data_IF_135789346090
#
_entry.id   IF_135789346090
#
_cell.length_a   1.000
_cell.length_b   1.000
_cell.length_c   1.000
_cell.angle_alpha   90.00
_cell.angle_beta   90.00
_cell.angle_gamma   90.00
#
_symmetry.space_group_name_H-M   'P 1'
#
loop_
_entity.id
_entity.type
_entity.pdbx_description
1 polymer ?
#
# COMPACT_ATOMS: atom_id res chain seq x y z
N UNK A 1 -3.77 -7.78 -6.60
CA UNK A 1 -4.72 -8.93 -6.64
C UNK A 1 -5.39 -9.35 -5.82
N UNK A 2 -6.86 -9.08 -6.37
CA UNK A 2 -7.73 -9.75 -5.18
C UNK A 2 -8.02 -11.36 -5.65
N UNK A 3 -6.97 -12.03 -5.88
CA UNK A 3 -7.25 -13.30 -6.48
C UNK A 3 -6.92 -14.19 -5.13
N UNK A 4 -7.12 -15.41 -5.30
CA UNK A 4 -6.61 -16.80 -4.11
C UNK A 4 -5.21 -16.30 -4.77
N UNK A 5 -4.55 -16.25 -2.96
CA UNK A 5 -3.25 -16.36 -3.58
C UNK A 5 -2.55 -18.02 -4.32
N UNK A 6 -1.72 -17.20 -4.95
CA UNK A 6 -1.03 -18.74 -5.95
C UNK A 6 -0.19 -19.60 -5.35
N UNK A 7 0.02 -19.22 -3.79
CA UNK A 7 1.11 -19.19 -3.10
C UNK A 7 0.96 -19.86 -1.62
N UNK A 8 0.96 -20.87 -0.96
CA UNK A 8 1.57 -21.04 0.50
C UNK A 8 1.52 -20.29 1.25
N UNK A 9 1.43 -19.94 2.47
CA UNK A 9 2.11 -18.97 3.08
C UNK A 9 3.32 -19.58 4.07
N UNK A 10 4.62 -19.29 3.83
CA UNK A 10 5.87 -20.00 4.37
C UNK A 10 6.32 -19.17 5.11
N UNK A 11 5.81 -18.17 5.83
CA UNK A 11 6.75 -16.84 6.85
C UNK A 11 5.82 -17.71 8.33
N UNK A 12 7.39 -17.83 9.58
CA UNK A 12 7.09 -18.40 10.28
C UNK A 12 7.36 -17.01 11.30
N UNK A 13 6.62 -17.34 12.75
CA UNK A 13 7.04 -16.69 13.63
C UNK A 13 8.55 -15.82 14.28
N UNK A 14 9.06 -15.23 14.08
CA UNK A 14 10.30 -14.68 14.28
C UNK A 14 11.73 -14.69 13.25
N UNK A 15 10.59 -14.53 11.80
CA UNK A 15 11.71 -14.48 11.10
C UNK A 15 11.68 -13.12 10.73
N UNK A 16 13.20 -12.59 10.09
CA UNK A 16 13.26 -11.45 9.79
C UNK A 16 13.35 -11.35 8.38
N UNK A 17 12.85 -9.92 8.14
CA UNK A 17 12.92 -9.15 6.73
C UNK A 17 12.87 -7.70 6.87
N UNK A 18 13.24 -7.19 5.46
CA UNK A 18 12.68 -5.58 5.38
C UNK A 18 11.13 -5.36 4.88
N UNK A 19 10.76 -4.10 4.97
CA UNK A 19 9.69 -3.86 4.80
C UNK A 19 9.15 -1.84 5.01
N UNK A 20 8.24 -1.73 4.58
CA UNK A 20 8.15 -0.26 4.18
C UNK A 20 7.36 0.05 5.81
N UNK A 21 7.27 1.11 6.11
CA UNK A 21 6.69 1.62 7.40
C UNK A 21 5.37 2.20 6.31
N UNK A 22 4.03 1.49 6.73
CA UNK A 22 3.05 1.78 6.14
C UNK A 22 2.56 3.61 6.56
N UNK A 23 2.90 4.24 7.11
CA UNK A 23 2.56 5.48 7.96
C UNK A 23 3.62 6.20 7.31
N UNK A 24 4.74 5.89 6.88
CA UNK A 24 5.69 6.71 6.39
C UNK A 24 6.50 5.74 4.61
N UNK A 25 5.45 5.96 3.92
CA UNK A 25 5.86 4.82 2.48
C UNK A 25 7.68 5.29 1.81
N UNK A 26 8.39 5.94 2.09
CA UNK A 26 9.92 6.46 2.43
C UNK A 26 10.69 5.60 2.88
N UNK A 27 10.11 5.26 4.00
CA UNK A 27 11.11 4.37 5.14
C UNK A 27 11.15 2.89 5.40
N UNK A 28 11.95 1.93 4.56
CA UNK A 28 12.65 0.73 5.03
C UNK A 28 12.90 0.28 6.19
N UNK A 29 12.60 -0.36 6.89
CA UNK A 29 12.37 -0.81 8.46
C UNK A 29 13.04 -2.72 8.32
N UNK A 30 13.75 -2.73 9.12
CA UNK A 30 14.41 -3.93 9.87
C UNK A 30 12.81 -4.58 10.44
N UNK A 31 11.92 -5.30 9.71
CA UNK A 31 10.56 -6.50 10.56
C UNK A 31 10.73 -7.49 11.38
N UNK A 32 10.39 -8.10 12.20
CA UNK A 32 10.07 -9.77 12.44
C UNK A 32 8.44 -9.47 12.32
N UNK A 33 8.63 -11.10 11.86
CA UNK A 33 7.05 -11.53 11.67
C UNK A 33 6.95 -11.96 13.46
N UNK A 34 5.54 -11.23 13.81
CA UNK A 34 4.87 -11.12 14.93
C UNK A 34 4.08 -12.22 15.27
N UNK A 35 3.26 -12.72 14.43
CA UNK A 35 2.49 -13.43 13.98
C UNK A 35 1.71 -14.02 12.52
N UNK A 36 1.44 -15.28 12.55
CA UNK A 36 0.73 -15.41 11.12
C UNK A 36 -0.25 -16.19 11.26
N UNK A 37 -1.54 -15.62 10.60
CA UNK A 37 -2.77 -15.69 10.52
C UNK A 37 -3.24 -15.99 9.37
N UNK A 38 -3.85 -17.56 8.80
CA UNK A 38 -4.02 -17.30 7.39
C UNK A 38 -2.47 -17.29 6.19
N UNK A 39 -3.10 -16.28 5.39
CA UNK A 39 -2.44 -15.73 4.16
C UNK A 39 -1.99 -14.57 4.88
N UNK A 40 -2.30 -13.96 6.31
CA UNK A 40 -1.73 -12.53 6.82
C UNK A 40 -0.57 -13.02 7.42
N UNK A 41 0.19 -11.92 7.84
CA UNK A 41 1.28 -11.49 8.59
C UNK A 41 1.17 -10.58 9.63
N UNK A 42 1.53 -10.95 11.18
CA UNK A 42 1.65 -9.36 11.52
C UNK A 42 3.31 -9.16 11.69
N UNK A 43 3.18 -7.52 11.54
CA UNK A 43 4.99 -7.54 11.47
C UNK A 43 5.06 -6.46 12.48
N UNK A 44 6.61 -6.49 13.19
CA UNK A 44 7.11 -5.90 14.33
C UNK A 44 8.11 -5.04 13.76
N UNK A 45 8.29 -3.46 14.56
CA UNK A 45 9.18 -2.76 14.19
C UNK A 45 10.17 -3.44 15.19
N UNK A 46 11.75 -3.95 14.93
CA UNK A 46 12.30 -4.74 15.92
C UNK A 46 13.20 -2.90 16.62
N UNK A 47 12.86 -3.38 17.93
CA UNK A 47 13.39 -2.60 18.78
C UNK A 47 12.03 -1.28 19.54
N UNK A 48 10.79 -1.53 19.03
CA UNK A 48 10.23 -0.04 18.87
C UNK A 48 8.90 -1.44 19.86
N UNK A 49 7.76 -0.47 20.17
CA UNK A 49 6.91 -0.97 20.70
C UNK A 49 5.95 -1.76 19.98
N UNK A 50 5.07 -2.53 20.46
CA UNK A 50 4.11 -3.49 19.62
C UNK A 50 2.74 -2.65 19.21
N UNK A 51 2.29 -1.70 19.61
CA UNK A 51 1.20 -0.68 18.92
C UNK A 51 1.26 -0.18 17.75
N UNK A 52 2.27 -0.13 17.34
CA UNK A 52 3.53 0.20 15.92
C UNK A 52 3.28 -1.01 14.82
N UNK A 53 3.09 -2.21 15.31
CA UNK A 53 2.60 -3.89 14.76
C UNK A 53 1.85 -3.32 13.32
N UNK A 54 1.41 -4.02 12.44
CA UNK A 54 0.82 -3.40 11.10
C UNK A 54 0.39 -4.94 10.76
N UNK A 55 -0.71 -5.49 9.86
CA UNK A 55 -1.18 -6.62 9.64
C UNK A 55 -0.92 -6.40 8.04
N UNK A 56 -0.36 -7.16 6.91
CA UNK A 56 -0.07 -7.57 5.86
C UNK A 56 -0.48 -8.84 5.12
N UNK A 57 -0.84 -8.98 3.62
CA UNK A 57 -0.54 -10.33 3.00
C UNK A 57 1.08 -10.71 2.88
N UNK A 58 1.06 -12.26 3.37
CA UNK A 58 2.20 -12.85 2.72
C UNK A 58 2.60 -12.64 1.01
N UNK A 59 2.17 -12.03 0.55
CA UNK A 59 2.46 -11.67 -0.94
C UNK A 59 2.79 -10.06 -1.44
N UNK A 60 2.61 -9.45 -0.14
CA UNK A 60 2.82 -7.95 -0.37
C UNK A 60 4.17 -7.60 -1.32
N UNK A 61 4.14 -6.66 -1.89
CA UNK A 61 4.98 -5.75 -2.40
C UNK A 61 5.79 -5.33 -1.85
N UNK A 62 5.41 -4.43 -0.43
CA UNK A 62 5.62 -3.67 0.72
C UNK A 62 6.97 -4.77 1.70
N UNK A 63 7.19 -5.84 1.06
CA UNK A 63 8.03 -6.07 2.22
C UNK A 63 8.91 -7.18 1.21
N UNK A 64 10.78 -7.04 1.77
CA UNK A 64 11.64 -7.78 0.81
C UNK A 64 12.30 -8.42 1.83
N UNK A 65 13.36 -9.23 1.11
CA UNK A 65 14.18 -10.47 1.67
C UNK A 65 15.28 -9.56 2.61
N UNK A 66 16.00 -9.71 3.39
CA UNK A 66 17.10 -9.48 4.17
C UNK A 66 17.78 -9.25 3.17
N UNK A 67 18.56 -7.99 2.76
CA UNK A 67 19.50 -7.63 1.92
C UNK A 67 19.18 -6.99 1.20
N UNK A 68 17.89 -6.62 0.74
CA UNK A 68 17.10 -6.04 -0.08
C UNK A 68 17.89 -4.55 -0.38
N UNK A 69 17.81 -4.01 0.66
CA UNK A 69 17.80 -2.46 0.77
C UNK A 69 19.27 -1.87 0.46
N UNK A 70 20.20 -3.21 0.86
CA UNK A 70 21.43 -3.02 0.33
C UNK A 70 22.13 -2.93 -1.06
N UNK A 71 21.36 -4.14 -1.66
CA UNK A 71 21.09 -4.12 -2.96
C UNK A 71 20.66 -3.40 -3.82
N UNK A 72 19.59 -2.50 -3.30
CA UNK A 72 18.76 -1.67 -4.26
C UNK A 72 19.16 -0.20 -3.96
N UNK A 73 20.13 -0.09 -3.29
CA UNK A 73 20.81 1.38 -2.45
C UNK A 73 19.69 1.98 -1.68
N UNK A 74 19.00 1.24 -1.00
CA UNK A 74 17.75 2.75 0.04
C UNK A 74 18.67 2.30 1.07
N UNK A 75 18.05 3.36 2.02
CA UNK A 75 18.42 3.35 3.23
C UNK A 75 17.82 2.43 3.80
N UNK A 76 18.20 1.79 4.99
CA UNK A 76 17.70 0.75 5.41
C UNK A 76 17.76 1.68 7.22
N UNK A 77 16.34 1.98 7.83
CA UNK A 77 16.17 2.02 8.95
C UNK A 77 16.11 0.75 9.76
N UNK A 78 17.38 1.15 10.56
CA UNK A 78 17.80 0.25 11.74
C UNK A 78 17.09 -0.32 12.88
N UNK A 79 17.13 -1.49 13.55
CA UNK A 79 16.70 -1.15 14.67
C UNK A 79 17.13 -0.69 16.04
N UNK A 80 15.77 0.21 17.13
CA UNK A 80 16.33 0.87 17.96
C UNK A 80 17.56 0.41 18.45
N UNK A 81 18.22 1.76 19.22
CA UNK A 81 19.57 1.22 19.85
C UNK A 81 20.67 0.77 19.12
N UNK A 82 20.81 0.22 17.81
CA UNK A 82 22.04 -0.09 17.07
C UNK A 82 22.39 1.31 16.23
N UNK A 83 23.62 1.29 15.95
CA UNK A 83 24.25 2.25 15.33
C UNK A 83 24.66 2.08 13.88
N UNK A 84 24.19 3.34 12.97
CA UNK A 84 24.17 2.91 11.24
C UNK A 84 25.61 2.13 10.73
N UNK A 85 26.90 3.15 11.01
CA UNK A 85 28.05 2.92 10.99
C UNK A 85 28.38 1.42 11.43
N UNK A 86 27.28 0.54 11.69
CA UNK A 86 27.50 -0.83 12.48
C UNK A 86 27.24 -2.42 12.41
N UNK A 87 25.68 -1.42 11.73
CA UNK A 87 24.84 -2.69 10.88
C UNK A 87 25.32 -3.39 10.36
N UNK A 88 25.28 -4.61 10.37
CA UNK A 88 25.36 -5.51 9.51
C UNK A 88 24.52 -7.11 9.84
N UNK A 89 23.50 -7.21 8.77
CA UNK A 89 22.94 -8.01 9.04
C UNK A 89 23.27 -9.53 9.54
N UNK A 90 24.11 -9.92 8.77
CA UNK A 90 24.70 -11.74 9.36
C UNK A 90 25.12 -11.47 10.83
N UNK A 91 25.79 -10.32 11.61
CA UNK A 91 26.01 -10.11 12.90
C UNK A 91 24.83 -9.96 13.56
N UNK A 92 23.73 -9.51 13.04
CA UNK A 92 22.43 -8.95 14.21
C UNK A 92 21.84 -10.43 13.87
N UNK A 93 21.97 -11.12 12.93
CA UNK A 93 21.00 -12.76 13.32
C UNK A 93 22.00 -13.14 14.24
N UNK A 94 22.94 -13.79 13.86
CA UNK A 94 23.67 -14.10 14.56
C UNK A 94 23.85 -14.08 16.23
N UNK A 95 24.43 -12.40 16.38
CA UNK A 95 24.03 -12.22 18.10
C UNK A 95 22.55 -12.28 19.05
N UNK A 96 21.62 -12.17 18.18
CA UNK A 96 19.98 -12.46 18.58
C UNK A 96 19.18 -14.68 17.75
N UNK A 97 20.65 -14.80 17.59
CA UNK A 97 20.16 -16.29 17.38
C UNK A 97 18.76 -15.84 16.00
N UNK A 98 18.69 -15.40 15.50
CA UNK A 98 16.93 -15.10 14.64
C UNK A 98 17.54 -15.90 13.20
N UNK A 99 16.39 -15.88 12.76
CA UNK A 99 16.06 -16.81 11.50
C UNK A 99 15.92 -15.21 10.14
N UNK A 100 16.33 -15.08 9.06
CA UNK A 100 15.77 -14.73 8.39
C UNK A 100 15.05 -15.20 7.17
N UNK A 101 13.69 -14.66 6.54
CA UNK A 101 13.01 -15.24 6.22
C UNK A 101 13.83 -15.64 4.61
N UNK A 102 13.40 -16.62 4.24
CA UNK A 102 14.05 -16.88 2.86
C UNK A 102 13.37 -16.45 1.83
N UNK A 103 14.36 -15.77 0.62
CA UNK A 103 13.93 -15.53 -0.88
C UNK A 103 12.71 -16.13 -1.62
N UNK A 104 12.28 -17.15 -1.33
CA UNK A 104 11.65 -17.35 -2.30
C UNK A 104 9.68 -17.23 -1.61
N UNK A 105 9.54 -16.98 -0.07
CA UNK A 105 8.76 -16.42 0.05
C UNK A 105 8.32 -14.58 -0.20
N UNK A 106 8.81 -14.57 -0.80
CA UNK A 106 8.52 -13.00 -1.02
C UNK A 106 7.96 -12.92 -2.51
N UNK A 107 6.93 -11.93 -3.26
CA UNK A 107 6.37 -12.12 -4.04
C UNK A 107 7.76 -12.46 -5.28
N UNK A 108 7.36 -12.49 -6.20
CA UNK A 108 8.44 -12.65 -7.75
C UNK A 108 7.84 -11.61 -8.41
N UNK A 109 8.51 -10.72 -9.47
CA UNK A 109 8.80 -9.73 -10.53
C UNK A 109 6.99 -10.01 -10.47
N UNK A 110 6.45 -8.06 -10.96
CA UNK A 110 5.02 -8.22 -11.15
C UNK A 110 5.26 -9.00 -12.64
N UNK A 111 3.82 -9.24 -12.62
CA UNK A 111 3.31 -9.69 -14.12
C UNK A 111 3.27 -8.53 -14.85
N UNK A 112 2.55 -7.71 -14.72
CA UNK A 112 2.91 -5.97 -15.50
C UNK A 112 4.38 -5.76 -16.23
N UNK A 113 4.97 -6.67 -15.98
CA UNK A 113 6.48 -5.61 -16.23
C UNK A 113 7.08 -4.55 -15.73
N UNK A 114 8.33 -4.40 -15.92
CA UNK A 114 9.15 -3.27 -15.69
C UNK A 114 8.21 -1.64 -15.51
N UNK A 115 8.22 -0.94 -15.26
CA UNK A 115 7.78 0.33 -15.39
C UNK A 115 8.83 0.69 -16.75
N UNK A 116 7.81 1.73 -17.39
CA UNK A 116 8.21 2.29 -18.83
C UNK A 116 9.25 3.06 -18.60
N UNK A 117 10.07 3.44 -19.60
CA UNK A 117 11.32 4.20 -19.34
C UNK A 117 10.75 5.69 -19.15
N UNK A 118 9.65 6.12 -19.68
CA UNK A 118 9.64 7.35 -19.72
C UNK A 118 8.93 7.69 -18.03
N UNK A 119 9.30 6.77 -17.27
CA UNK A 119 8.83 7.19 -15.43
C UNK A 119 10.06 7.36 -15.12
N UNK A 120 10.48 8.40 -14.63
CA UNK A 120 11.75 8.36 -13.89
C UNK A 120 11.37 8.92 -12.64
N UNK A 121 12.54 8.79 -11.96
CA UNK A 121 13.20 9.30 -10.25
C UNK A 121 13.27 10.58 -10.51
N UNK A 122 12.83 11.95 -9.97
CA UNK A 122 12.49 13.02 -10.03
C UNK A 122 11.47 13.80 -11.66
N UNK A 123 10.95 12.93 -11.87
CA UNK A 123 10.17 12.97 -13.00
C UNK A 123 8.43 13.95 -11.96
N UNK A 124 8.50 14.98 -12.90
CA UNK A 124 7.12 15.69 -12.39
C UNK A 124 5.38 15.33 -12.51
N UNK A 125 4.37 14.98 -12.21
CA UNK A 125 3.26 15.11 -12.20
C UNK A 125 2.34 15.08 -11.21
N UNK A 126 0.79 15.08 -11.48
CA UNK A 126 0.04 15.60 -10.51
C UNK A 126 -1.05 14.37 -10.01
N UNK A 127 -1.23 14.16 -8.47
CA UNK A 127 -1.29 13.36 -7.68
C UNK A 127 -2.36 14.14 -6.86
N UNK A 128 -3.23 12.88 -6.66
CA UNK A 128 -4.17 12.78 -5.77
C UNK A 128 -3.86 13.00 -4.42
N UNK A 129 -4.22 13.76 -3.52
CA UNK A 129 -3.38 13.47 -1.72
C UNK A 129 -4.37 12.36 -1.23
N UNK A 130 -4.25 11.53 -0.84
CA UNK A 130 -5.07 10.09 -0.28
C UNK A 130 -5.29 10.17 1.12
N UNK A 131 -4.84 11.18 1.86
CA UNK A 131 -5.64 11.42 3.29
C UNK A 131 -6.35 12.94 2.91
N UNK A 132 -6.24 13.39 1.82
CA UNK A 132 -7.67 14.42 1.23
C UNK A 132 -7.75 14.44 0.16
N UNK A 133 -8.64 13.72 -0.25
CA UNK A 133 -9.24 12.74 -1.83
C UNK A 133 -9.15 14.28 -2.85
N UNK A 134 -10.21 15.33 -2.03
CA UNK A 134 -10.30 16.52 -2.94
C UNK A 134 -9.42 17.14 -3.44
N UNK A 135 -7.83 17.19 -2.90
CA UNK A 135 -6.73 17.72 -3.42
C UNK A 135 -6.16 17.27 -4.47
N UNK A 136 -5.87 17.44 -5.36
CA UNK A 136 -4.98 17.39 -6.51
C UNK A 136 -3.47 18.34 -6.65
N UNK A 137 -2.57 17.85 -5.98
CA UNK A 137 -1.50 18.82 -5.93
C UNK A 137 0.24 18.36 -6.90
N UNK A 138 0.64 19.32 -7.10
CA UNK A 138 2.05 19.04 -7.44
C UNK A 138 2.74 18.35 -6.75
N UNK A 139 3.38 16.93 -7.56
CA UNK A 139 3.95 15.72 -7.07
C UNK A 139 5.10 15.33 -8.57
N UNK A 140 5.99 14.15 -7.38
CA UNK A 140 7.07 14.11 -8.08
C UNK A 140 7.24 12.61 -7.89
N UNK A 141 7.66 11.51 -8.74
CA UNK A 141 8.69 10.57 -8.67
C UNK A 141 9.33 10.13 -7.79
N UNK A 142 9.65 10.12 -6.98
CA UNK A 142 10.75 10.00 -5.39
C UNK A 142 11.16 8.69 -5.54
N UNK A 143 10.83 7.92 -6.15
CA UNK A 143 11.40 6.32 -6.23
C UNK A 143 10.49 5.54 -7.16
N UNK A 144 10.93 4.53 -7.03
CA UNK A 144 10.70 2.92 -8.51
C UNK A 144 11.12 1.80 -7.71
N UNK A 145 9.99 1.32 -7.15
CA UNK A 145 10.13 -0.45 -7.00
C UNK A 145 9.33 -1.47 -7.93
N UNK A 146 10.32 -1.98 -8.76
CA UNK A 146 9.79 -3.15 -9.63
C UNK A 146 8.75 -2.37 -10.54
N UNK A 147 7.69 -2.33 -10.54
CA UNK A 147 6.79 -1.89 -10.94
C UNK A 147 5.75 -0.95 -10.06
N UNK A 148 6.26 0.04 -9.62
CA UNK A 148 5.70 0.64 -8.76
C UNK A 148 6.09 1.80 -8.60
N UNK A 149 5.41 3.56 -8.42
CA UNK A 149 5.95 4.55 -8.14
C UNK A 149 5.93 5.03 -6.77
N UNK A 150 6.30 5.55 -6.38
CA UNK A 150 6.51 6.21 -4.79
C UNK A 150 6.18 7.75 -5.62
N UNK A 151 4.94 8.19 -5.08
CA UNK A 151 4.71 9.51 -5.37
C UNK A 151 4.74 10.32 -4.09
N UNK A 152 5.45 11.27 -4.05
CA UNK A 152 5.76 12.55 -2.94
C UNK A 152 5.06 13.63 -3.55
N UNK A 153 4.67 14.30 -2.51
CA UNK A 153 4.14 15.73 -2.70
C UNK A 153 5.21 16.90 -2.54
N UNK A 154 5.48 17.72 -3.67
CA UNK A 154 6.54 18.69 -3.37
C UNK A 154 6.19 20.02 -2.33
N UNK A 155 7.69 19.70 -1.51
CA UNK A 155 7.75 20.75 -0.10
C UNK A 155 6.91 20.04 0.73
N UNK A 156 6.26 18.67 1.01
CA UNK A 156 5.48 18.49 2.09
C UNK A 156 6.33 17.22 3.02
N UNK A 157 5.81 16.67 3.99
CA UNK A 157 6.36 15.48 4.30
C UNK A 157 6.35 14.41 4.10
N UNK A 158 7.24 13.35 4.10
CA UNK A 158 7.22 12.09 3.21
C UNK A 158 5.85 10.97 3.92
N UNK A 159 5.13 11.54 4.94
CA UNK A 159 4.02 11.05 5.66
C UNK A 159 3.21 10.97 4.47
N UNK A 160 2.94 11.68 3.45
CA UNK A 160 1.62 12.05 2.52
C UNK A 160 2.20 10.90 1.43
N UNK A 161 3.25 10.85 1.30
CA UNK A 161 3.41 10.10 -0.01
C UNK A 161 3.18 8.20 0.03
N UNK A 162 3.08 8.36 -1.49
CA UNK A 162 2.36 6.56 -1.28
C UNK A 162 2.83 5.92 -2.92
N UNK A 163 2.84 4.71 -2.41
CA UNK A 163 3.48 3.49 -3.36
C UNK A 163 2.11 3.09 -4.39
N UNK A 164 2.10 3.54 -5.51
CA UNK A 164 0.95 3.56 -6.08
C UNK A 164 1.43 2.50 -7.89
N UNK A 165 0.64 1.74 -8.62
CA UNK A 165 1.12 1.25 -9.94
C UNK A 165 0.83 2.51 -10.96
N UNK A 166 1.24 2.13 -12.17
CA UNK A 166 1.58 3.20 -13.10
C UNK A 166 0.23 3.24 -13.58
N UNK A 167 -0.64 2.93 -13.46
CA UNK A 167 -2.26 3.38 -14.23
C UNK A 167 -2.79 3.59 -12.86
N UNK A 168 -2.58 4.01 -11.67
CA UNK A 168 -3.16 4.59 -10.89
C UNK A 168 -4.40 6.07 -11.17
N UNK A 169 -5.49 5.57 -10.43
CA UNK A 169 -6.32 6.83 -11.13
C UNK A 169 -6.09 8.01 -10.32
N UNK A 170 -5.14 7.76 -9.44
CA UNK A 170 -4.52 8.95 -8.48
C UNK A 170 -3.20 9.54 -8.85
N UNK A 171 -2.93 9.40 -9.83
CA UNK A 171 -1.61 10.03 -10.76
C UNK A 171 -2.38 10.64 -12.24
N UNK A 172 -1.92 11.76 -12.67
CA UNK A 172 -2.44 12.00 -13.58
C UNK A 172 -1.14 13.17 -14.26
N UNK A 173 -1.06 13.58 -15.91
CA UNK A 173 0.03 14.24 -16.42
C UNK A 173 -0.27 15.68 -15.75
N UNK A 174 1.23 16.38 -16.15
CA UNK A 174 1.23 17.89 -15.92
C UNK A 174 0.11 18.39 -16.69
N UNK A 175 -0.80 19.41 -16.08
CA UNK A 175 -2.06 20.04 -17.11
C UNK A 175 -2.91 19.32 -16.90
N UNK A 176 -3.39 18.27 -16.37
CA UNK A 176 -4.56 17.27 -16.26
C UNK A 176 -5.37 18.57 -15.13
N UNK A 177 -5.52 19.22 -14.17
CA UNK A 177 -6.06 19.99 -13.28
C UNK A 177 -6.60 21.04 -14.27
N UNK A 178 -5.57 21.91 -14.98
CA UNK A 178 -6.15 23.10 -16.02
C UNK A 178 -7.37 21.89 -17.14
N UNK A 179 -6.62 21.44 -17.80
CA UNK A 179 -7.42 20.96 -18.48
C UNK A 179 -9.14 20.09 -17.87
N UNK A 180 -9.17 19.96 -16.79
CA UNK A 180 -10.31 19.37 -16.30
C UNK A 180 -11.25 20.41 -15.68
N UNK A 181 -10.43 21.89 -15.36
CA UNK A 181 -11.08 22.65 -14.62
C UNK A 181 -11.24 22.29 -13.16
N UNK A 182 -9.77 21.99 -12.16
CA UNK A 182 -9.76 21.32 -11.53
C UNK A 182 -8.66 22.38 -10.51
N UNK A 183 -8.72 23.21 -9.23
CA UNK A 183 -7.59 23.69 -9.15
C UNK A 183 -6.58 22.97 -8.77
N UNK A 184 -5.50 23.03 -8.89
CA UNK A 184 -3.96 22.61 -8.56
C UNK A 184 -3.43 23.12 -7.55
N UNK A 185 -3.07 22.32 -5.96
CA UNK A 185 -2.68 22.86 -5.12
C UNK A 185 -1.11 23.08 -5.92
N UNK A 186 -0.12 23.92 -5.48
CA UNK A 186 1.01 23.77 -5.48
C UNK A 186 1.68 23.88 -4.48
N UNK A 187 3.29 23.60 -4.60
CA UNK A 187 3.63 22.86 -3.43
C UNK A 187 3.97 24.15 -2.07
N UNK A 188 4.30 23.45 -1.22
CA UNK A 188 4.16 24.67 0.41
C UNK A 188 5.23 25.48 0.35
N UNK A 189 4.62 26.34 0.69
CA UNK A 189 5.23 27.84 0.19
C UNK A 189 5.64 28.25 -0.83
N UNK A 190 4.95 28.04 -1.56
CA UNK A 190 5.23 28.39 -3.20
C UNK A 190 5.27 30.08 -2.94
N UNK A 191 5.74 30.76 -3.85
CA UNK A 191 5.84 32.36 -3.19
C UNK A 191 4.32 33.05 -4.24
N UNK A 192 3.75 32.41 -4.88
CA UNK A 192 2.19 32.90 -5.51
C UNK A 192 1.93 31.54 -6.34
N UNK A 193 0.99 31.06 -4.78
CA UNK A 193 0.35 29.55 -5.12
C UNK A 193 -0.60 29.61 -6.13
N UNK A 194 -1.05 30.94 -5.86
CA UNK A 194 -2.67 31.13 -6.93
C UNK A 194 -2.09 31.57 -8.54
N UNK A 195 -0.85 31.77 -9.02
CA UNK A 195 -0.78 32.13 -10.52
C UNK A 195 0.45 30.88 -9.92
N UNK A 196 0.58 29.66 -9.76
CA UNK A 196 1.64 28.78 -10.27
C UNK A 196 1.43 27.98 -11.38
N UNK A 197 2.61 28.40 -12.37
CA UNK A 197 2.65 27.83 -14.01
C UNK A 197 3.75 26.41 -13.61
N UNK A 198 3.55 25.91 -14.25
CA UNK A 198 4.27 24.17 -14.39
C UNK A 198 5.10 24.50 -15.68
N UNK A 199 4.93 25.48 -16.08
CA UNK A 199 6.44 25.96 -17.00
C UNK A 199 7.26 26.59 -16.68
N UNK A 200 7.81 27.19 -15.54
CA UNK A 200 8.32 27.93 -14.57
C UNK A 200 8.66 27.19 -13.54
N UNK A 201 7.92 26.31 -13.14
CA UNK A 201 8.40 25.18 -12.07
C UNK A 201 9.05 24.24 -12.49
N UNK A 202 8.96 24.22 -13.74
CA UNK A 202 9.79 22.61 -14.56
C UNK A 202 11.01 23.49 -14.66
N UNK A 203 11.19 24.90 -15.05
CA UNK A 203 12.39 25.57 -15.46
C UNK A 203 13.51 25.82 -14.29
N UNK A 204 12.91 26.69 -13.29
CA UNK A 204 13.32 26.41 -11.72
C UNK A 204 13.76 25.18 -11.36
N UNK A 205 12.95 24.54 -11.29
CA UNK A 205 13.83 23.17 -10.62
C UNK A 205 14.96 22.32 -11.90
N UNK A 206 14.87 22.44 -12.73
CA UNK A 206 15.28 21.54 -14.02
C UNK A 206 14.84 20.29 -14.09
N UNK A 207 13.90 20.20 -13.69
CA UNK A 207 13.38 18.55 -13.81
C UNK A 207 12.09 18.83 -15.43
N UNK A 208 12.30 17.27 -15.50
CA UNK A 208 11.26 17.13 -16.71
C UNK A 208 9.37 16.61 -15.98
N UNK A 209 8.72 16.78 -16.79
CA UNK A 209 7.47 16.11 -16.61
C UNK A 209 7.37 14.51 -17.22
N UNK A 210 6.43 13.76 -16.52
CA UNK A 210 6.07 12.67 -17.28
C UNK A 210 5.04 12.66 -18.33
N UNK A 211 5.32 12.22 -19.65
CA UNK A 211 4.69 12.59 -20.38
C UNK A 211 3.44 12.14 -20.68
N UNK A 212 2.70 12.76 -20.71
CA UNK A 212 1.37 12.60 -21.12
C UNK A 212 0.74 11.33 -21.65
N UNK A 213 1.34 11.08 -23.29
CA UNK A 213 0.92 9.77 -23.64
C UNK A 213 1.24 8.26 -22.85
N UNK A 214 1.99 8.36 -22.02
CA UNK A 214 2.17 7.13 -21.29
C UNK A 214 1.37 6.75 -19.86
N UNK A 215 0.60 7.99 -19.41
CA UNK A 215 -0.56 7.54 -18.59
C UNK A 215 -1.38 6.76 -19.44
N UNK A 216 -1.69 5.79 -18.47
CA UNK A 216 -2.88 4.94 -18.93
C UNK A 216 -3.92 4.90 -17.51
N UNK A 217 -5.41 5.48 -18.05
CA UNK A 217 -6.46 5.21 -17.20
C UNK A 217 -7.00 3.64 -16.86
N UNK A 218 -6.78 3.43 -15.42
CA UNK A 218 -7.18 1.87 -15.23
C UNK A 218 -8.70 1.85 -15.63
N UNK A 219 -9.51 0.74 -16.13
CA UNK A 219 -10.59 0.60 -15.95
C UNK A 219 -10.90 -0.26 -15.21
N UNK A 220 -12.11 1.03 -15.34
CA UNK A 220 -13.42 0.61 -13.80
C UNK A 220 -13.76 -0.96 -13.08
N UNK A 221 -13.55 -0.96 -12.02
CA UNK A 221 -13.37 -2.38 -11.35
C UNK A 221 -14.32 -3.46 -11.90
N UNK A 222 -15.75 -2.72 -11.98
CA UNK A 222 -16.96 -4.16 -12.62
C UNK A 222 -17.53 -3.96 -11.17
N UNK A 223 -17.14 -4.29 -9.94
CA UNK A 223 -17.72 -4.55 -8.78
C UNK A 223 -19.56 -4.24 -9.08
N UNK A 224 -20.34 -4.51 -8.21
CA UNK A 224 -21.85 -4.15 -8.24
C UNK A 224 -22.10 -3.61 -6.63
N UNK A 225 -23.15 -2.74 -6.68
CA UNK A 225 -23.87 -3.06 -5.48
C UNK A 225 -24.93 -4.64 -5.00
N UNK A 226 -24.47 -4.40 -3.57
CA UNK A 226 -25.25 -6.34 -3.30
C UNK A 226 -24.24 -7.26 -3.55
N UNK A 227 -23.03 -7.46 -4.01
CA UNK A 227 -21.97 -8.03 -4.41
C UNK A 227 -21.42 -8.17 -2.90
N UNK A 228 -21.23 -9.48 -2.31
CA UNK A 228 -20.63 -10.23 -0.80
C UNK A 228 -19.62 -10.85 -0.79
N UNK A 229 -18.87 -10.34 -0.02
CA UNK A 229 -16.76 -10.07 0.23
C UNK A 229 -16.63 -10.65 1.38
N UNK A 230 -15.06 -11.04 1.65
CA UNK A 230 -14.38 -10.63 3.20
C UNK A 230 -13.61 -9.29 2.71
N UNK A 231 -13.40 -8.96 3.88
CA UNK A 231 -12.85 -7.66 4.17
C UNK A 231 -12.44 -7.38 5.65
N UNK A 232 -10.83 -7.24 5.52
CA UNK A 232 -10.41 -6.40 6.88
C UNK A 232 -10.77 -5.23 7.55
N UNK A 233 -11.09 -6.03 9.05
CA UNK A 233 -11.65 -4.76 9.61
C UNK A 233 -10.82 -3.71 9.96
N UNK A 234 -10.97 -2.35 9.40
CA UNK A 234 -10.04 -1.47 9.33
C UNK A 234 -9.65 -0.84 10.59
N UNK A 235 -10.59 -1.07 11.58
CA UNK A 235 -10.55 -0.76 13.37
C UNK A 235 -10.07 -1.44 14.36
N UNK A 236 -9.85 -2.94 13.57
CA UNK A 236 -9.07 -3.70 14.26
C UNK A 236 -9.00 -5.04 12.93
N UNK A 237 -7.27 -4.78 12.55
CA UNK A 237 -6.71 -5.49 11.14
C UNK A 237 -6.58 -6.73 11.69
N UNK A 238 -6.73 -7.52 12.74
CA UNK A 238 -6.85 -8.87 12.95
C UNK A 238 -8.11 -9.46 12.36
N UNK A 239 -9.04 -8.73 12.11
CA UNK A 239 -10.43 -9.90 11.82
C UNK A 239 -10.67 -9.26 10.40
N UNK A 240 -10.56 -10.39 9.91
CA UNK A 240 -11.94 -10.19 8.53
C UNK A 240 -13.15 -10.72 8.39
N UNK A 241 -14.02 -9.82 7.98
CA UNK A 241 -15.62 -10.13 8.19
C UNK A 241 -15.95 -10.69 6.79
N UNK A 242 -17.65 -11.14 6.51
CA UNK A 242 -18.47 -10.77 5.81
C UNK A 242 -18.95 -9.60 5.41
N UNK A 243 -18.80 -8.94 4.31
CA UNK A 243 -19.12 -7.57 3.82
C UNK A 243 -19.81 -7.50 2.84
N UNK A 244 -20.70 -6.49 2.48
CA UNK A 244 -21.47 -6.48 1.17
C UNK A 244 -20.89 -5.25 0.62
N UNK A 245 -20.93 -4.83 -0.43
CA UNK A 245 -20.86 -3.55 -1.45
C UNK A 245 -21.91 -2.86 -1.28
N UNK A 246 -22.14 -1.71 -0.72
CA UNK A 246 -23.71 -1.07 -0.37
C UNK A 246 -23.66 0.72 -1.73
N UNK A 247 -22.44 0.75 -2.31
CA UNK A 247 -22.16 1.59 -3.18
C UNK A 247 -20.54 1.63 -3.69
N UNK A 248 -20.37 2.12 -5.07
CA UNK A 248 -19.66 1.95 -5.88
C UNK A 248 -19.33 3.19 -6.88
N UNK A 249 -18.23 3.89 -6.92
CA UNK A 249 -17.32 4.55 -8.12
C UNK A 249 -16.68 3.53 -9.05
N UNK A 250 -16.18 4.60 -9.73
CA UNK A 250 -15.46 3.70 -10.92
C UNK A 250 -13.98 2.99 -10.16
N UNK A 251 -13.41 3.82 -8.98
CA UNK A 251 -12.01 3.22 -8.73
C UNK A 251 -12.13 2.50 -7.16
N UNK A 252 -13.68 2.97 -6.77
CA UNK A 252 -13.63 2.70 -5.19
C UNK A 252 -14.80 2.05 -4.69
N UNK A 253 -15.04 1.13 -3.73
CA UNK A 253 -16.60 0.76 -3.17
C UNK A 253 -16.53 0.90 -1.67
N UNK A 254 -17.61 1.21 -1.45
CA UNK A 254 -18.08 1.37 -0.31
C UNK A 254 -18.96 0.36 0.28
N UNK A 255 -17.74 -0.19 1.45
CA UNK A 255 -17.75 -1.46 2.54
C UNK A 255 -18.85 -1.52 3.63
N UNK A 256 -19.88 -2.35 3.63
CA UNK A 256 -20.56 -2.70 4.94
C UNK A 256 -20.28 -3.77 5.45
N UNK A 257 -19.99 -3.93 6.68
CA UNK A 257 -20.28 -4.83 7.19
C UNK A 257 -21.51 -5.93 7.68
N UNK A 258 -21.46 -6.89 7.41
CA UNK A 258 -23.26 -7.56 7.53
C UNK A 258 -23.59 -7.60 9.11
N UNK A 259 -24.62 -7.21 9.38
CA UNK A 259 -25.00 -7.34 11.06
C UNK A 259 -24.53 -6.08 11.76
N UNK A 260 -23.62 -5.03 11.00
CA UNK A 260 -23.13 -3.86 11.68
C UNK A 260 -24.05 -2.68 11.45
N UNK A 261 -23.70 -2.07 12.30
CA UNK A 261 -25.00 -0.31 11.94
C UNK A 261 -23.61 0.54 10.93
N UNK A 262 -24.69 0.91 10.13
CA UNK A 262 -23.80 1.91 8.99
C UNK A 262 -22.96 3.07 9.07
N UNK A 263 -22.96 3.14 10.18
CA UNK A 263 -22.05 4.09 10.88
C UNK A 263 -20.71 3.66 10.61
N UNK A 264 -20.45 2.30 10.71
CA UNK A 264 -19.04 2.25 10.71
C UNK A 264 -19.00 1.39 9.06
N UNK A 265 -19.58 1.92 8.34
CA UNK A 265 -19.10 1.82 6.42
C UNK A 265 -18.41 2.66 6.17
N UNK A 266 -17.71 2.47 5.18
CA UNK A 266 -16.45 3.43 4.61
C UNK A 266 -16.08 2.93 3.16
N UNK A 267 -15.94 4.16 2.74
CA UNK A 267 -14.64 3.81 1.11
C UNK A 267 -13.67 3.12 1.55
N UNK A 268 -13.29 2.29 0.42
CA UNK A 268 -11.64 2.11 -0.06
C UNK A 268 -11.90 1.45 -1.59
N UNK A 269 -10.17 1.72 -1.73
CA UNK A 269 -9.88 1.33 -3.46
C UNK A 269 -10.45 -0.48 -3.94
N UNK A 270 -10.67 0.26 -4.67
CA UNK A 270 -11.35 -1.10 -4.95
C UNK A 270 -10.53 -2.38 -5.55
N UNK A 271 -9.00 -2.23 -5.67
CA UNK A 271 -7.52 -2.88 -5.86
C UNK A 271 -6.93 -3.42 -4.38
N UNK A 272 -7.78 -2.75 -3.05
CA UNK A 272 -7.15 -2.73 -2.04
C UNK A 272 -6.90 -3.91 -1.75
N UNK A 273 -5.65 -4.57 -1.29
CA UNK A 273 -5.25 -6.17 -0.72
C UNK A 273 -5.76 -6.70 0.40
N UNK A 274 -7.02 -6.04 0.67
CA UNK A 274 -7.90 -5.87 2.45
C UNK A 274 -9.09 -6.33 2.08
N UNK A 275 -9.28 -5.99 0.39
CA UNK A 275 -10.80 -6.58 -0.01
C UNK A 275 -10.20 -8.29 -0.37
N UNK A 276 -11.49 -9.15 -0.41
CA UNK A 276 -11.03 -10.76 -0.99
C UNK A 276 -12.37 -11.00 -1.38
N UNK A 277 -12.26 -12.35 -2.30
CA UNK A 277 -13.25 -12.69 -2.79
C UNK A 277 -14.33 -14.07 -1.66
N UNK A 278 -15.70 -14.24 -1.50
CA UNK A 278 -15.85 -14.85 -0.92
C UNK A 278 -14.81 -16.47 -0.64
N UNK A 279 -14.88 -17.27 0.24
CA UNK A 279 -14.05 -18.13 0.78
C UNK A 279 -12.54 -18.13 0.70
N UNK A 280 -11.74 -16.70 0.40
CA UNK A 280 -10.97 -16.99 0.86
C UNK A 280 -10.33 -16.77 2.17
N UNK A 281 -10.95 -16.77 3.07
CA UNK A 281 -10.72 -16.80 4.73
C UNK A 281 -10.72 -18.70 4.68
N UNK A 282 -11.70 -19.42 4.17
CA UNK A 282 -11.70 -20.44 4.46
C UNK A 282 -10.50 -21.43 3.40
N UNK A 283 -10.00 -21.02 2.14
CA UNK A 283 -8.68 -21.25 1.11
C UNK A 283 -7.40 -20.97 1.96
N UNK A 284 -7.34 -20.35 2.86
CA UNK A 284 -6.37 -19.52 2.95
C UNK A 284 -5.95 -20.11 4.69
N UNK A 285 -6.92 -20.62 4.93
CA UNK A 285 -7.24 -20.67 6.74
C UNK A 285 -7.26 -19.73 7.76
N UNK A 286 -7.88 -18.45 7.29
CA UNK A 286 -7.67 -17.40 7.99
C UNK A 286 -9.50 -17.82 8.93
N UNK A 287 -9.60 -16.97 10.04
CA UNK A 287 -10.84 -17.05 10.51
C UNK A 287 -11.68 -16.03 10.35
N UNK A 288 -12.93 -16.38 9.43
CA UNK A 288 -13.81 -15.43 8.98
C UNK A 288 -14.90 -14.95 10.35
N UNK A 289 -15.09 -13.72 10.40
CA UNK A 289 -15.97 -13.15 11.34
C UNK A 289 -17.78 -13.13 10.88
N UNK A 290 -18.63 -13.93 11.21
CA UNK A 290 -19.57 -13.74 10.91
C UNK A 290 -20.25 -13.10 11.56
N UNK A 291 -21.51 -12.49 10.88
CA UNK A 291 -22.61 -11.50 11.38
C UNK A 291 -22.93 -11.48 12.59
N UNK A 292 -22.92 -10.70 13.74
CA UNK A 292 -23.71 -11.04 14.47
C UNK A 292 -25.09 -10.94 14.38
N UNK A 293 -25.67 -11.89 15.10
CA UNK A 293 -27.36 -12.20 15.18
C UNK A 293 -28.30 -13.26 14.36
N UNK A 294 -27.27 -14.25 13.53
CA UNK A 294 -28.07 -15.45 13.05
C UNK A 294 -27.88 -16.56 13.45
N UNK A 295 -26.85 -16.79 14.64
CA UNK A 295 -26.86 -18.03 15.48
C UNK A 295 -27.65 -18.57 16.33
N UNK A 296 -29.01 -18.30 16.01
CA UNK A 296 -30.16 -19.12 16.25
C UNK A 296 -30.83 -20.05 15.57
N UNK A 297 -30.37 -20.28 14.49
CA UNK A 297 -31.46 -20.58 12.69
C UNK A 297 -31.04 -21.28 11.84
N UNK A 298 -29.49 -22.22 12.03
CA UNK A 298 -29.13 -23.45 11.38
C UNK A 298 -28.54 -24.60 11.47
N UNK A 299 -29.03 -24.95 12.94
CA UNK A 299 -28.72 -26.04 13.52
C UNK A 299 -30.74 -26.81 13.02
N UNK A 300 -30.86 -26.33 11.84
CA UNK A 300 -31.91 -27.34 11.52
C UNK A 300 -32.06 -26.99 9.46
N UNK A 301 -31.09 -28.32 8.70
CA UNK A 301 -31.64 -28.46 7.41
C UNK A 301 -30.72 -29.01 6.66
N UNK A 302 -30.66 -30.47 6.48
CA UNK A 302 -30.05 -31.52 6.03
C UNK A 302 -28.31 -31.44 5.93
#
# INVERSE_FOLDING_TARGET
DQSFPEHENGFQIGMRLEGIDPRHPSVFCVLSVAEVCGYRLRLHFDGYLSSYDFWTNAGSPDIHPVGWCEKTKHELHIPKGYRKDKFVWMDYLKACKLQNAPKKLFRSRSSNGPVPKEFQVGMKLEAVDRKNPSLVCVATIADIVEDRLRVHFDNWDDSYDYWCDINSPYVQPVGWCHENGRTLIAPQGYPDPENFSWTDYLEATQTNAVPGRVFKMRVPHGFLPNMKLEVVDKRNPRLIRVATIIDADDQRVKIHFDGWDHKYDYWMDADSPDIHPVGWCDVTGHPLEVPYGKYFALHCCF
#
